data_IF_865253098120
#
_entry.id   IF_865253098120
#
_cell.length_a   1.000
_cell.length_b   1.000
_cell.length_c   1.000
_cell.angle_alpha   90.00
_cell.angle_beta   90.00
_cell.angle_gamma   90.00
#
_symmetry.space_group_name_H-M   'P 1'
#
loop_
_entity.id
_entity.type
_entity.pdbx_description
1 polymer ?
#
# COMPACT_ATOMS: atom_id res chain seq x y z
N UNK A 1 2.77 -14.19 2.32
CA UNK A 1 1.82 -13.98 2.81
C UNK A 1 1.20 -15.10 3.23
N UNK A 2 -0.10 -14.18 4.39
CA UNK A 2 -0.77 -15.26 5.09
C UNK A 2 -1.40 -15.69 4.13
N UNK A 3 -2.59 -16.88 4.52
CA UNK A 3 -3.73 -17.59 3.59
C UNK A 3 -4.40 -17.05 3.39
N UNK A 4 -5.38 -16.37 4.18
CA UNK A 4 -6.55 -15.59 4.11
C UNK A 4 -6.43 -14.17 3.14
N UNK A 5 -5.59 -13.65 3.45
CA UNK A 5 -4.90 -12.49 2.13
C UNK A 5 -4.62 -13.15 1.02
N UNK A 6 -3.97 -14.00 0.39
CA UNK A 6 -3.57 -14.96 -0.64
C UNK A 6 -5.43 -15.20 -1.27
N UNK A 7 -5.79 -15.75 0.36
CA UNK A 7 -7.28 -16.32 -0.57
C UNK A 7 -8.24 -15.31 -1.31
N UNK A 8 -7.83 -13.79 -0.54
CA UNK A 8 -8.79 -13.06 -0.95
C UNK A 8 -8.22 -12.34 -2.54
N UNK A 9 -7.06 -12.10 -2.38
CA UNK A 9 -6.69 -11.66 -4.20
C UNK A 9 -6.64 -12.88 -5.15
N UNK A 10 -6.71 -13.80 -4.83
CA UNK A 10 -6.46 -14.98 -5.91
C UNK A 10 -7.55 -14.83 -6.37
N UNK A 11 -8.96 -14.57 -5.42
CA UNK A 11 -10.04 -14.31 -6.34
C UNK A 11 -10.52 -13.11 -6.83
N UNK A 12 -11.66 -12.96 -7.66
CA UNK A 12 -12.39 -11.41 -8.32
C UNK A 12 -13.04 -11.14 -7.48
N UNK A 13 -13.06 -10.25 -6.84
CA UNK A 13 -13.91 -8.98 -5.93
C UNK A 13 -15.15 -8.25 -6.83
N UNK A 14 -16.15 -8.90 -6.96
CA UNK A 14 -17.15 -8.00 -7.72
C UNK A 14 -18.05 -7.17 -7.12
N UNK A 15 -17.75 -6.89 -5.57
CA UNK A 15 -18.53 -6.05 -4.75
C UNK A 15 -16.97 -5.82 -4.13
N UNK A 16 -16.49 -4.60 -4.21
CA UNK A 16 -15.39 -4.17 -3.46
C UNK A 16 -15.83 -2.50 -3.06
N UNK A 17 -17.08 -1.80 -3.41
CA UNK A 17 -17.02 -0.91 -2.91
C UNK A 17 -16.97 -0.28 -1.22
N UNK A 18 -16.38 0.54 -0.87
CA UNK A 18 -15.92 1.04 0.66
C UNK A 18 -17.48 1.19 1.52
N UNK A 19 -18.16 1.79 0.68
CA UNK A 19 -19.74 1.45 1.63
C UNK A 19 -20.46 0.94 0.73
N UNK A 20 -20.44 -0.39 2.12
CA UNK A 20 -21.19 -1.66 1.63
C UNK A 20 -22.55 -1.10 2.57
N UNK A 21 -23.69 -2.03 1.26
CA UNK A 21 -24.83 -1.94 2.27
C UNK A 21 -24.67 -2.99 3.13
N UNK A 22 -26.07 -4.06 3.30
CA UNK A 22 -26.12 -4.79 4.10
C UNK A 22 -25.80 -6.45 3.03
N UNK A 23 -26.71 -6.07 1.98
CA UNK A 23 -26.48 -6.90 0.81
C UNK A 23 -25.65 -6.83 0.23
N UNK A 24 -25.01 -5.97 -0.14
CA UNK A 24 -23.22 -6.21 -0.58
C UNK A 24 -22.61 -6.93 -0.14
N UNK A 25 -22.76 -7.05 1.32
CA UNK A 25 -21.82 -7.74 2.40
C UNK A 25 -22.31 -9.35 2.26
N UNK A 26 -23.22 -9.08 2.12
CA UNK A 26 -23.89 -10.87 1.82
C UNK A 26 -23.42 -10.87 0.16
N UNK A 27 -23.39 -10.77 -0.47
CA UNK A 27 -23.46 -10.97 -1.98
C UNK A 27 -21.47 -10.91 -1.98
N UNK A 28 -21.08 -10.22 -1.47
CA UNK A 28 -19.42 -10.10 -1.58
C UNK A 28 -19.07 -11.75 -1.13
N UNK A 29 -19.93 -11.97 -0.08
CA UNK A 29 -19.34 -13.54 0.63
C UNK A 29 -19.84 -14.44 -0.14
N UNK A 30 -20.90 -14.63 -0.42
CA UNK A 30 -21.49 -15.38 -1.51
C UNK A 30 -20.42 -15.68 -2.60
N UNK A 31 -19.81 -14.71 -3.11
CA UNK A 31 -19.23 -14.51 -4.57
C UNK A 31 -17.86 -14.96 -4.13
N UNK A 32 -17.52 -15.03 -3.06
CA UNK A 32 -16.36 -15.45 -2.45
C UNK A 32 -16.30 -17.05 -2.24
N UNK A 33 -17.20 -17.65 -1.84
CA UNK A 33 -17.64 -19.08 -1.42
C UNK A 33 -18.19 -19.51 -3.15
N UNK A 34 -18.23 -19.29 -3.73
CA UNK A 34 -18.58 -19.96 -4.98
C UNK A 34 -17.68 -19.89 -6.06
N UNK A 35 -16.58 -19.10 -6.17
CA UNK A 35 -15.40 -18.78 -6.27
C UNK A 35 -14.37 -19.87 -5.70
N UNK A 36 -14.63 -20.85 -5.31
CA UNK A 36 -13.55 -21.98 -4.69
C UNK A 36 -12.36 -22.70 -5.00
N UNK A 37 -12.88 -22.98 -6.73
CA UNK A 37 -11.77 -23.84 -7.79
C UNK A 37 -11.29 -22.65 -8.25
N UNK A 38 -11.51 -21.25 -8.62
CA UNK A 38 -11.00 -20.61 -8.59
C UNK A 38 -9.45 -19.38 -7.94
N UNK A 39 -8.45 -19.88 -8.99
CA UNK A 39 -6.94 -19.38 -8.44
C UNK A 39 -6.41 -18.58 -9.61
N UNK A 40 -6.45 -17.06 -9.02
CA UNK A 40 -5.90 -16.21 -10.27
C UNK A 40 -4.32 -16.55 -10.28
N UNK A 41 -3.79 -16.41 -9.06
CA UNK A 41 -2.39 -16.14 -9.29
C UNK A 41 -2.29 -17.52 -9.84
N UNK A 42 -2.59 -19.10 -9.67
CA UNK A 42 -2.31 -20.36 -10.15
C UNK A 42 -2.21 -19.82 -12.07
N UNK A 43 -3.37 -19.37 -12.45
CA UNK A 43 -4.14 -19.34 -14.09
C UNK A 43 -3.25 -18.53 -14.22
N UNK A 44 -2.63 -17.20 -13.54
CA UNK A 44 -1.46 -16.46 -14.42
C UNK A 44 0.08 -16.85 -14.20
N UNK A 45 0.10 -17.70 -13.48
CA UNK A 45 1.57 -17.66 -12.82
C UNK A 45 2.33 -16.61 -12.40
N UNK A 46 1.71 -16.16 -11.14
CA UNK A 46 1.74 -15.00 -10.65
C UNK A 46 1.97 -15.33 -9.12
N UNK A 47 2.95 -14.59 -8.29
CA UNK A 47 3.26 -14.84 -7.11
C UNK A 47 3.07 -13.80 -6.92
N UNK A 48 1.51 -14.06 -5.66
CA UNK A 48 0.97 -12.30 -5.26
C UNK A 48 2.18 -11.28 -4.39
N UNK A 49 2.34 -10.45 -3.87
CA UNK A 49 2.77 -9.92 -2.81
C UNK A 49 2.20 -8.82 -2.46
N UNK A 50 1.77 -8.17 -1.01
CA UNK A 50 1.40 -7.32 -0.47
C UNK A 50 2.37 -6.31 0.28
N UNK A 51 1.93 -5.00 -0.01
CA UNK A 51 2.53 -4.00 1.34
C UNK A 51 1.74 -2.80 1.32
N UNK A 52 2.58 -1.53 1.35
CA UNK A 52 2.13 -0.04 1.66
C UNK A 52 1.85 0.12 0.28
N UNK A 53 0.50 0.86 -0.03
CA UNK A 53 0.13 1.71 -1.43
C UNK A 53 1.03 2.85 -1.40
N UNK A 54 2.14 3.40 -0.85
CA UNK A 54 3.16 4.45 -0.79
C UNK A 54 4.11 3.79 -1.24
N UNK A 55 4.98 4.42 -2.27
CA UNK A 55 6.37 3.90 -2.92
C UNK A 55 7.08 4.99 -3.29
N UNK A 56 8.54 4.60 -3.48
CA UNK A 56 9.13 5.57 -4.20
C UNK A 56 10.05 4.34 -5.50
N UNK A 57 9.98 4.45 -6.33
CA UNK A 57 10.58 3.45 -7.48
C UNK A 57 11.49 3.97 -8.39
N UNK A 58 12.09 3.40 -9.13
CA UNK A 58 13.60 3.62 -9.85
C UNK A 58 12.47 4.36 -11.41
N UNK A 59 12.80 4.78 -12.40
CA UNK A 59 12.87 5.27 -13.71
C UNK A 59 12.27 3.87 -14.55
N UNK A 60 13.42 2.94 -14.39
CA UNK A 60 13.60 1.90 -15.04
C UNK A 60 12.46 0.77 -14.50
N UNK A 61 12.13 1.12 -13.35
CA UNK A 61 10.77 -0.13 -12.65
C UNK A 61 9.77 0.73 -13.16
N UNK A 62 9.26 2.19 -13.14
CA UNK A 62 8.38 2.63 -13.16
C UNK A 62 7.83 2.11 -15.34
N UNK A 63 8.90 2.38 -16.29
CA UNK A 63 8.83 1.49 -17.16
C UNK A 63 8.29 0.65 -17.74
N UNK A 64 9.09 -0.11 -16.94
CA UNK A 64 8.76 -1.56 -16.74
C UNK A 64 7.23 -1.98 -16.18
N UNK A 65 6.61 -1.35 -15.37
CA UNK A 65 5.15 -1.55 -14.91
C UNK A 65 4.53 -0.86 -15.68
N UNK A 66 4.57 0.10 -16.46
CA UNK A 66 3.87 0.92 -17.34
C UNK A 66 4.10 -0.06 -18.73
N UNK A 67 4.68 -0.59 -19.49
CA UNK A 67 5.37 -1.70 -20.27
C UNK A 67 4.05 -3.00 -19.99
N UNK A 68 3.72 -3.07 -18.93
CA UNK A 68 3.05 -4.24 -18.22
C UNK A 68 1.53 -4.07 -18.19
N UNK A 69 1.34 -2.96 -18.18
CA UNK A 69 -0.14 -2.13 -18.11
C UNK A 69 -1.38 -3.52 -18.22
N UNK A 70 -1.34 -3.77 -19.64
CA UNK A 70 -2.80 -4.74 -19.75
C UNK A 70 -2.31 -6.13 -18.98
N UNK A 71 -1.57 -6.61 -18.90
CA UNK A 71 -1.48 -7.62 -17.51
C UNK A 71 -1.67 -7.09 -16.35
N UNK A 72 -1.25 -6.12 -15.94
CA UNK A 72 -1.33 -5.33 -14.93
C UNK A 72 -2.90 -5.67 -14.56
N UNK A 73 -4.02 -4.67 -15.78
CA UNK A 73 -5.45 -4.72 -15.90
C UNK A 73 -5.90 -5.94 -15.58
N UNK A 74 -5.48 -6.55 -16.06
CA UNK A 74 -6.26 -8.08 -16.10
C UNK A 74 -6.24 -8.97 -14.66
N UNK A 75 -4.92 -8.68 -14.19
CA UNK A 75 -4.80 -9.19 -12.94
C UNK A 75 -5.57 -8.58 -11.96
N UNK A 76 -5.31 -6.77 -12.08
CA UNK A 76 -5.82 -6.27 -10.48
C UNK A 76 -7.12 -5.55 -10.47
N UNK A 77 -8.07 -5.50 -12.05
CA UNK A 77 -9.24 -4.72 -11.78
C UNK A 77 -9.95 -5.22 -10.89
N UNK A 78 -10.06 -6.61 -10.88
CA UNK A 78 -11.24 -6.58 -9.99
C UNK A 78 -10.79 -7.45 -8.46
N UNK A 79 -9.50 -6.60 -8.03
CA UNK A 79 -8.84 -6.92 -6.78
C UNK A 79 -9.24 -5.72 -5.65
N UNK A 80 -9.90 -6.34 -4.88
CA UNK A 80 -10.20 -5.34 -3.72
C UNK A 80 -8.61 -5.23 -3.00
N UNK A 81 -8.59 -3.47 -2.85
CA UNK A 81 -7.58 -2.42 -2.52
C UNK A 81 -6.25 -3.11 -3.61
N UNK A 82 -6.47 -3.02 -4.44
CA UNK A 82 -5.61 -3.89 -5.92
C UNK A 82 -3.87 -2.79 -5.70
N UNK A 83 -4.39 -1.80 -5.19
CA UNK A 83 -2.91 -0.70 -5.30
C UNK A 83 -2.48 -1.14 -3.95
N UNK A 84 -2.73 -1.78 -3.23
CA UNK A 84 -1.52 -2.52 -2.57
C UNK A 84 -0.60 -3.74 -2.56
N UNK A 85 -1.04 -4.33 -3.74
CA UNK A 85 -0.71 -5.52 -4.23
C UNK A 85 0.10 -5.32 -5.61
N UNK A 86 -0.50 -4.90 -6.55
CA UNK A 86 -0.45 -4.41 -7.75
C UNK A 86 1.61 -4.59 -7.93
N UNK A 87 2.01 -2.97 -7.65
CA UNK A 87 3.43 -3.29 -7.66
C UNK A 87 4.29 -4.11 -6.74
N UNK A 88 4.15 -4.48 -5.89
CA UNK A 88 4.58 -5.40 -5.05
C UNK A 88 4.65 -6.52 -5.49
N UNK A 89 3.64 -6.81 -6.10
CA UNK A 89 3.57 -8.40 -7.55
C UNK A 89 4.42 -8.04 -8.17
N UNK A 90 3.75 -7.21 -8.98
CA UNK A 90 5.42 -6.83 -10.36
C UNK A 90 6.35 -7.18 -9.72
N UNK A 91 7.06 -6.57 -9.12
CA UNK A 91 8.74 -6.61 -8.28
C UNK A 91 8.77 -8.04 -8.13
N UNK A 92 8.43 -8.66 -7.39
CA UNK A 92 8.36 -10.12 -7.07
C UNK A 92 8.32 -10.90 -8.25
N UNK A 93 7.80 -10.77 -9.50
CA UNK A 93 7.62 -11.10 -10.47
C UNK A 93 8.94 -10.67 -11.82
N UNK A 94 8.92 -9.60 -11.30
CA UNK A 94 10.40 -9.37 -12.20
C UNK A 94 11.62 -9.12 -12.81
N UNK A 95 12.34 -9.29 -11.45
CA UNK A 95 13.95 -8.87 -10.89
C UNK A 95 14.21 -7.79 -10.29
N UNK A 96 13.15 -7.15 -9.80
CA UNK A 96 13.63 -5.81 -9.17
C UNK A 96 13.61 -5.95 -7.75
N UNK A 97 12.85 -7.25 -7.14
CA UNK A 97 13.12 -7.68 -5.79
C UNK A 97 14.75 -7.75 -5.29
N UNK A 98 15.74 -7.84 -6.22
CA UNK A 98 16.86 -7.52 -6.03
C UNK A 98 17.34 -6.25 -5.59
N UNK A 99 16.97 -5.27 -5.97
CA UNK A 99 16.69 -4.22 -5.87
C UNK A 99 16.44 -3.05 -4.37
N UNK A 100 15.92 -4.09 -4.06
CA UNK A 100 14.97 -3.70 -2.44
C UNK A 100 15.61 -2.98 -1.78
N UNK A 101 15.67 -1.66 -1.29
CA UNK A 101 16.22 -0.94 -0.33
C UNK A 101 16.66 -1.76 0.97
N UNK A 102 15.47 -2.94 1.40
CA UNK A 102 15.34 -3.54 2.23
C UNK A 102 14.29 -4.93 1.72
N UNK A 103 14.66 -6.09 1.67
CA UNK A 103 14.19 -7.60 1.28
C UNK A 103 13.42 -8.18 2.25
N UNK A 104 12.17 -7.00 2.43
CA UNK A 104 11.28 -7.48 3.32
C UNK A 104 9.85 -6.81 2.51
N UNK A 105 9.07 -8.40 2.83
CA UNK A 105 7.57 -7.65 2.21
C UNK A 105 6.99 -7.81 3.34
N UNK A 106 6.79 -6.95 4.35
CA UNK A 106 5.91 -6.45 5.78
C UNK A 106 5.03 -5.09 5.44
N UNK A 107 4.55 -5.34 6.36
CA UNK A 107 3.31 -3.80 6.38
C UNK A 107 4.59 -2.45 6.98
N UNK A 108 5.94 -2.47 6.73
CA UNK A 108 6.78 -1.46 7.54
C UNK A 108 6.95 -0.75 6.73
N UNK A 109 6.69 0.18 6.71
CA UNK A 109 6.32 1.49 6.22
C UNK A 109 8.00 1.97 6.01
N UNK A 110 8.83 1.40 6.81
CA UNK A 110 10.14 1.88 7.55
C UNK A 110 10.64 1.59 5.82
N UNK A 111 10.53 0.59 4.90
CA UNK A 111 11.02 -0.07 3.53
C UNK A 111 11.06 0.87 2.76
N UNK A 112 9.52 1.87 3.20
CA UNK A 112 9.59 2.91 1.55
C UNK A 112 9.81 4.50 2.77
N UNK A 113 10.29 4.29 3.66
CA UNK A 113 11.03 5.89 4.11
C UNK A 113 9.71 6.54 4.88
N UNK A 114 8.79 6.14 5.27
CA UNK A 114 7.64 6.57 5.85
C UNK A 114 6.95 6.59 7.08
N UNK A 115 7.17 8.04 8.25
CA UNK A 115 6.93 7.73 9.53
C UNK A 115 5.30 7.72 9.60
N UNK A 116 4.57 7.01 9.60
CA UNK A 116 3.58 6.33 10.13
C UNK A 116 2.94 5.82 11.53
N UNK A 117 2.37 6.47 12.33
CA UNK A 117 1.82 6.23 13.47
C UNK A 117 0.21 5.28 13.30
N UNK A 118 0.25 4.20 13.72
CA UNK A 118 -1.12 3.73 13.78
C UNK A 118 -1.24 2.98 15.21
N UNK A 119 -0.46 3.61 16.37
CA UNK A 119 -0.75 3.05 17.70
C UNK A 119 -1.46 3.89 18.16
N UNK A 120 -1.41 5.24 17.66
CA UNK A 120 -2.10 6.18 18.82
C UNK A 120 -3.03 6.67 17.63
N UNK A 121 -3.51 6.33 16.56
CA UNK A 121 -4.77 6.51 15.80
C UNK A 121 -4.91 5.73 14.51
N UNK A 122 -5.99 6.34 13.58
CA UNK A 122 -6.32 4.76 12.22
C UNK A 122 -6.06 5.82 11.08
N UNK A 123 -4.48 6.33 10.72
CA UNK A 123 -3.42 6.74 11.42
C UNK A 123 -3.58 7.91 11.98
N UNK A 124 -2.82 8.19 13.62
CA UNK A 124 -2.95 9.43 13.93
C UNK A 124 -2.52 10.51 13.05
N UNK A 125 -3.29 11.88 13.53
CA UNK A 125 -2.74 13.11 13.18
C UNK A 125 -1.41 13.63 14.40
N UNK A 126 -0.63 13.73 13.52
CA UNK A 126 0.77 14.21 14.23
C UNK A 126 0.31 15.82 14.79
N UNK A 127 0.78 15.95 16.00
CA UNK A 127 0.76 17.44 16.50
C UNK A 127 2.51 17.97 16.55
N UNK A 128 2.32 19.18 17.19
CA UNK A 128 3.68 20.05 17.78
C UNK A 128 4.28 19.70 18.46
N UNK A 129 4.20 18.30 19.08
CA UNK A 129 4.82 18.15 20.71
C UNK A 129 5.12 16.54 20.38
N UNK A 130 5.03 15.88 18.44
CA UNK A 130 5.61 14.94 18.00
C UNK A 130 6.92 15.48 17.07
N UNK A 131 6.81 16.81 17.01
CA UNK A 131 8.22 17.61 16.21
C UNK A 131 9.32 17.04 16.40
N UNK A 132 10.03 16.87 17.80
CA UNK A 132 11.57 16.31 17.78
C UNK A 132 11.07 14.63 17.46
N UNK A 133 10.49 13.80 17.76
CA UNK A 133 10.22 12.94 17.32
C UNK A 133 10.28 12.47 15.51
N UNK A 134 9.42 13.31 15.06
CA UNK A 134 9.52 13.58 13.63
C UNK A 134 10.97 13.78 12.95
N UNK A 135 11.52 14.82 13.85
CA UNK A 135 12.75 15.36 13.18
C UNK A 135 13.77 14.08 13.24
N UNK A 136 13.55 13.56 14.75
CA UNK A 136 14.95 12.24 15.19
C UNK A 136 14.83 10.86 14.07
N UNK A 137 13.27 11.01 13.77
CA UNK A 137 12.83 9.27 13.08
C UNK A 137 13.48 8.85 11.73
N UNK A 138 14.92 9.77 11.23
CA UNK A 138 15.15 9.28 9.91
C UNK A 138 14.29 8.87 9.06
N UNK A 139 13.26 9.14 8.57
CA UNK A 139 12.11 9.09 7.58
C UNK A 139 12.60 10.24 6.53
N UNK A 140 12.02 10.03 5.34
CA UNK A 140 12.10 10.66 4.44
C UNK A 140 10.39 11.50 4.25
N UNK A 141 9.64 11.13 4.84
CA UNK A 141 7.86 11.33 4.59
C UNK A 141 7.36 11.03 5.96
N UNK A 142 6.28 11.45 5.99
CA UNK A 142 5.23 11.45 7.66
C UNK A 142 3.87 11.51 7.03
N UNK A 143 3.09 10.83 7.66
CA UNK A 143 1.89 11.35 7.70
C UNK A 143 0.91 10.20 9.15
N UNK A 144 -0.27 10.72 9.56
CA UNK A 144 -1.11 12.46 8.62
C UNK A 144 -0.71 13.32 9.19
N UNK A 145 -1.11 14.57 8.66
CA UNK A 145 -1.18 15.83 9.14
C UNK A 145 -2.59 16.55 8.85
N UNK A 146 -3.38 17.71 9.83
CA UNK A 146 -4.37 18.15 9.07
C UNK A 146 -4.45 19.20 9.96
N UNK A 147 -4.51 20.30 9.26
CA UNK A 147 -4.12 21.83 9.59
C UNK A 147 -5.45 22.72 10.43
N UNK A 148 -6.38 21.75 10.51
CA UNK A 148 -7.50 22.02 11.16
C UNK A 148 -7.23 21.88 13.01
N UNK A 149 -6.34 20.21 12.90
CA UNK A 149 -6.00 19.66 14.33
C UNK A 149 -4.79 20.60 14.79
N UNK A 150 -3.74 20.68 13.94
CA UNK A 150 -2.63 21.43 14.31
C UNK A 150 -1.88 21.83 13.38
N UNK A 151 -1.96 22.87 12.94
CA UNK A 151 -1.16 23.93 11.95
C UNK A 151 0.44 24.06 12.30
N UNK A 152 0.63 24.59 13.58
CA UNK A 152 2.17 24.94 14.15
C UNK A 152 3.18 23.82 13.75
N UNK A 153 2.79 21.92 13.66
CA UNK A 153 3.40 21.21 13.59
C UNK A 153 4.20 21.55 11.88
N UNK A 154 2.88 22.05 11.13
CA UNK A 154 3.19 21.77 9.58
C UNK A 154 4.01 22.85 9.60
N UNK A 155 3.81 24.20 10.26
CA UNK A 155 4.69 25.07 10.08
C UNK A 155 6.19 25.39 10.87
N UNK A 156 5.96 24.36 11.70
CA UNK A 156 7.88 23.93 12.36
C UNK A 156 8.33 23.28 11.31
N UNK A 157 7.83 22.01 10.54
CA UNK A 157 8.55 21.54 9.48
C UNK A 157 8.91 22.02 8.55
N UNK A 158 8.03 23.01 8.21
CA UNK A 158 8.58 23.89 6.68
C UNK A 158 9.79 24.89 7.21
N UNK A 159 9.23 25.50 8.07
CA UNK A 159 10.85 26.24 8.68
C UNK A 159 11.67 25.63 8.59
N UNK A 160 11.68 24.52 9.35
CA UNK A 160 13.06 23.89 9.21
C UNK A 160 13.49 23.17 7.95
N UNK A 161 12.75 23.06 7.08
CA UNK A 161 13.04 22.42 6.15
C UNK A 161 13.35 23.84 4.73
N UNK A 162 13.07 24.84 5.33
CA UNK A 162 12.96 26.24 4.03
C UNK A 162 14.52 26.73 4.91
N UNK A 163 15.24 26.80 6.12
CA UNK A 163 15.74 27.77 6.86
C UNK A 163 16.87 27.01 7.03
N UNK A 164 17.85 25.70 6.47
CA UNK A 164 18.38 24.89 5.77
C UNK A 164 19.22 25.14 4.34
N UNK A 165 19.00 26.35 4.34
CA UNK A 165 19.86 27.26 3.43
C UNK A 165 20.99 28.24 3.91
#
# INVERSE_FOLDING_TARGET
MDPETYERVSKYAFFSSREKNKFEKVMYRLTMLVQFWIDRGRLYGIQYQKGANWFSITDDCARYIVSRRKRVERVFHRTRCGDEFFIQTIIVNSGFEKKLYRPNFNDSYKTIRYCIDWKRGNPYVFRKEDYTMLKASGMLFARKFDEDTDSEIIKMIERSITNNE
#
